data_IF_185234852409
#
_entry.id   IF_185234852409
#
_cell.length_a   1.000
_cell.length_b   1.000
_cell.length_c   1.000
_cell.angle_alpha   90.00
_cell.angle_beta   90.00
_cell.angle_gamma   90.00
#
_symmetry.space_group_name_H-M   'P 1'
#
loop_
_entity.id
_entity.type
_entity.pdbx_description
1 polymer ?
#
# COMPACT_ATOMS: atom_id res chain seq x y z
N UNK A 1 -5.97 27.14 -12.65
CA UNK A 1 -4.87 26.48 -12.20
C UNK A 1 -5.40 25.61 -10.96
N UNK A 2 -6.54 25.15 -10.64
CA UNK A 2 -6.88 24.95 -9.18
C UNK A 2 -7.80 23.19 -9.41
N UNK A 3 -7.61 22.51 -10.67
CA UNK A 3 -7.99 21.00 -10.44
C UNK A 3 -7.49 20.19 -10.28
N UNK A 4 -5.90 20.04 -9.97
CA UNK A 4 -4.93 19.32 -9.79
C UNK A 4 -4.55 18.90 -8.42
N UNK A 5 -4.88 19.66 -7.75
CA UNK A 5 -4.61 19.71 -6.12
C UNK A 5 -5.72 18.74 -5.56
N UNK A 6 -7.36 18.97 -5.66
CA UNK A 6 -8.21 17.76 -5.21
C UNK A 6 -7.77 16.60 -5.45
N UNK A 7 -7.36 16.09 -7.17
CA UNK A 7 -7.22 14.87 -7.18
C UNK A 7 -6.12 14.24 -6.69
N UNK A 8 -4.80 15.07 -6.65
CA UNK A 8 -3.60 14.39 -6.10
C UNK A 8 -3.97 13.37 -4.49
N UNK A 9 -4.87 15.04 -3.58
CA UNK A 9 -5.16 14.07 -1.65
C UNK A 9 -6.03 12.89 -2.15
N UNK A 10 -6.44 13.29 -3.15
CA UNK A 10 -7.85 11.62 -2.99
C UNK A 10 -7.05 10.34 -3.57
N UNK A 11 -6.05 10.61 -4.08
CA UNK A 11 -4.90 9.67 -4.60
C UNK A 11 -3.98 9.20 -3.46
N UNK A 12 -3.24 9.83 -2.73
CA UNK A 12 -2.70 9.52 -1.66
C UNK A 12 -3.80 8.91 -0.52
N UNK A 13 -4.75 9.06 -0.12
CA UNK A 13 -5.64 8.79 0.50
C UNK A 13 -5.79 6.96 0.03
N UNK A 14 -6.27 6.80 -1.24
CA UNK A 14 -6.33 5.50 -1.67
C UNK A 14 -5.01 4.68 -1.83
N UNK A 15 -4.40 5.34 -2.03
CA UNK A 15 -3.16 4.22 -2.11
C UNK A 15 -2.62 4.04 -0.59
N UNK A 16 -3.10 4.64 0.49
CA UNK A 16 -2.28 4.60 1.77
C UNK A 16 -3.12 3.07 2.32
N UNK A 17 -4.48 3.26 1.46
CA UNK A 17 -5.33 2.13 2.03
C UNK A 17 -5.11 1.00 1.53
N UNK A 18 -4.41 0.92 0.37
CA UNK A 18 -3.74 -0.16 -1.01
C UNK A 18 -2.43 -0.73 0.31
N UNK A 19 -2.08 0.38 0.57
CA UNK A 19 -0.65 0.02 1.61
C UNK A 19 -1.04 -0.83 2.88
N UNK A 20 -2.02 -0.56 3.65
CA UNK A 20 -1.92 -0.81 4.93
C UNK A 20 -3.17 -2.27 4.63
N UNK A 21 -3.92 -2.48 3.47
CA UNK A 21 -4.48 -3.87 3.27
C UNK A 21 -3.20 -4.76 2.42
N UNK A 22 -2.17 -4.11 2.31
CA UNK A 22 -0.85 -4.62 1.41
C UNK A 22 0.17 -5.41 2.64
N UNK A 23 -0.12 -4.24 3.72
CA UNK A 23 0.70 -5.16 5.47
C UNK A 23 0.01 -5.95 5.71
N UNK A 24 -0.71 -5.89 6.14
CA UNK A 24 -2.02 -6.51 6.79
C UNK A 24 -1.87 -8.12 5.96
N UNK A 25 -1.92 -8.49 4.82
CA UNK A 25 -1.93 -9.27 3.54
C UNK A 25 -0.35 -10.64 4.28
N UNK A 26 0.54 -9.11 3.55
CA UNK A 26 1.76 -9.82 4.14
C UNK A 26 1.77 -10.59 5.77
N UNK A 27 1.50 -9.69 6.42
CA UNK A 27 1.50 -10.65 7.84
C UNK A 27 0.67 -11.97 8.05
N UNK A 28 -0.43 -11.69 7.16
CA UNK A 28 -1.00 -12.96 7.56
C UNK A 28 -0.52 -13.83 6.53
N UNK A 29 -0.20 -13.62 4.92
CA UNK A 29 0.87 -14.89 4.50
C UNK A 29 1.85 -15.47 4.91
N UNK A 30 2.74 -14.56 6.14
CA UNK A 30 4.16 -14.90 6.39
C UNK A 30 3.86 -16.00 8.08
N UNK A 31 2.76 -15.85 8.23
CA UNK A 31 2.31 -17.10 9.03
C UNK A 31 2.29 -18.23 8.84
N UNK A 32 2.06 -18.41 7.79
CA UNK A 32 2.00 -19.78 6.74
C UNK A 32 3.28 -20.13 5.61
N UNK A 33 3.57 -18.78 5.43
CA UNK A 33 4.89 -18.94 4.11
C UNK A 33 5.97 -18.28 4.34
N UNK A 34 7.14 -18.86 3.62
CA UNK A 34 8.38 -18.07 3.96
C UNK A 34 8.41 -16.90 3.29
N UNK A 35 8.80 -15.89 3.47
CA UNK A 35 9.23 -13.87 3.32
C UNK A 35 9.66 -13.95 1.63
N UNK A 36 9.82 -14.92 0.95
CA UNK A 36 9.30 -14.98 -0.45
C UNK A 36 8.41 -15.04 -0.76
N UNK A 37 7.34 -16.00 -0.58
CA UNK A 37 6.23 -16.60 -0.86
C UNK A 37 5.07 -16.07 -0.40
N UNK A 38 5.16 -15.57 0.96
CA UNK A 38 4.11 -14.48 1.40
C UNK A 38 3.99 -13.35 0.28
N UNK A 39 5.18 -12.32 0.26
CA UNK A 39 5.32 -11.19 -0.52
C UNK A 39 5.50 -11.49 -2.01
N UNK A 40 5.21 -12.97 -2.37
CA UNK A 40 4.31 -13.16 -3.77
C UNK A 40 3.05 -13.26 -4.01
N UNK A 41 2.58 -14.09 -2.91
CA UNK A 41 0.89 -13.52 -2.98
C UNK A 41 0.75 -12.60 -2.94
N UNK A 42 1.33 -11.91 -2.16
CA UNK A 42 0.84 -10.07 -1.70
C UNK A 42 1.10 -9.40 -3.24
N UNK A 43 1.99 -9.55 -4.25
CA UNK A 43 2.65 -9.38 -5.64
C UNK A 43 0.98 -10.01 -6.60
N UNK A 44 0.52 -10.76 -6.64
CA UNK A 44 -0.20 -11.06 -7.33
C UNK A 44 -1.85 -10.97 -7.05
N UNK A 45 -2.00 -10.80 -5.52
CA UNK A 45 -3.01 -10.05 -5.01
C UNK A 45 -3.14 -8.59 -5.62
N UNK A 46 -1.84 -7.74 -5.66
CA UNK A 46 -1.74 -6.48 -6.17
C UNK A 46 -1.84 -6.75 -7.67
N UNK A 47 -1.55 -7.57 -8.17
CA UNK A 47 -1.77 -7.62 -9.55
C UNK A 47 -3.06 -8.09 -9.92
N UNK A 48 -3.82 -9.20 -9.77
CA UNK A 48 -5.18 -9.35 -9.86
C UNK A 48 -5.82 -7.96 -9.62
N UNK A 49 -5.64 -6.88 -8.60
CA UNK A 49 -6.43 -5.58 -8.18
C UNK A 49 -6.51 -4.96 -9.52
N UNK A 50 -5.28 -4.97 -10.00
CA UNK A 50 -4.96 -3.99 -10.80
C UNK A 50 -5.65 -4.29 -12.49
N UNK A 51 -5.68 -5.83 -12.72
CA UNK A 51 -6.43 -6.62 -13.66
C UNK A 51 -7.70 -6.55 -13.81
N UNK A 52 -8.11 -7.17 -12.71
CA UNK A 52 -10.04 -7.30 -12.40
C UNK A 52 -10.53 -5.58 -11.57
N UNK A 53 -9.32 -4.67 -11.15
CA UNK A 53 -10.23 -3.07 -10.91
C UNK A 53 -10.56 -2.61 -11.79
N UNK A 54 -12.16 -2.66 -11.73
CA UNK A 54 -13.07 -1.56 -12.93
C UNK A 54 -12.70 0.16 -11.95
N UNK A 55 -12.59 0.38 -11.10
CA UNK A 55 -12.27 1.58 -10.89
C UNK A 55 -10.92 2.13 -10.30
N UNK A 56 -10.15 3.61 -11.14
CA UNK A 56 -9.44 4.23 -10.68
C UNK A 56 -9.26 3.78 -8.74
N UNK A 57 -10.25 3.74 -8.26
CA UNK A 57 -9.84 3.61 -7.14
C UNK A 57 -9.57 1.92 -6.24
N UNK A 58 -9.88 1.40 -6.71
CA UNK A 58 -10.03 -0.14 -6.59
C UNK A 58 -8.36 -0.42 -7.08
N UNK A 59 -7.76 0.54 -8.61
CA UNK A 59 -6.71 0.49 -9.11
C UNK A 59 -5.64 1.39 -8.27
N UNK A 60 -5.50 2.58 -7.37
CA UNK A 60 -5.03 2.93 -6.65
C UNK A 60 -4.91 2.44 -5.32
N UNK A 61 -5.67 1.21 -4.61
CA UNK A 61 -5.59 0.75 -3.67
C UNK A 61 -4.61 -0.69 -4.06
N UNK A 62 -4.68 -0.99 -5.61
CA UNK A 62 -3.89 -2.39 -5.82
C UNK A 62 -2.77 -1.95 -5.97
N UNK A 63 -2.49 -0.22 -6.44
CA UNK A 63 -1.09 -0.11 -6.35
C UNK A 63 -0.09 -0.32 -5.20
N UNK A 64 -0.96 0.42 -3.88
CA UNK A 64 -0.57 -0.07 -2.71
C UNK A 64 -0.18 -1.54 -2.14
N UNK A 65 -1.21 -2.51 -2.59
CA UNK A 65 -1.32 -3.66 -2.30
C UNK A 65 0.30 -4.27 -2.92
N UNK A 66 0.79 -3.45 -4.13
CA UNK A 66 1.54 -4.02 -5.24
C UNK A 66 3.03 -3.75 -4.58
N UNK A 67 3.03 -2.38 -4.03
CA UNK A 67 3.77 -1.53 -3.75
C UNK A 67 5.07 -2.31 -2.49
N UNK A 68 3.57 -2.75 -1.39
CA UNK A 68 4.42 -3.63 -0.25
C UNK A 68 4.93 -5.03 -0.86
N UNK A 69 4.08 -5.96 -1.20
CA UNK A 69 4.63 -7.36 -1.95
C UNK A 69 5.85 -6.99 -2.32
N UNK A 70 5.79 -6.15 -3.92
CA UNK A 70 7.39 -5.66 -4.36
C UNK A 70 8.33 -5.74 -3.27
N UNK A 71 8.63 -4.41 -2.46
CA UNK A 71 9.46 -4.46 -1.29
C UNK A 71 9.52 -5.51 -0.58
N UNK A 72 8.45 -6.83 -0.42
CA UNK A 72 8.98 -7.82 0.93
C UNK A 72 9.44 -8.81 -0.53
N UNK A 73 9.47 -8.58 -1.93
CA UNK A 73 10.30 -9.00 -2.59
C UNK A 73 11.81 -8.88 -2.63
N UNK A 74 11.88 -7.61 -2.19
CA UNK A 74 13.25 -7.23 -2.61
C UNK A 74 13.73 -7.52 -0.92
N UNK A 75 13.33 -7.17 -0.01
CA UNK A 75 13.66 -7.71 1.03
C UNK A 75 14.04 -9.07 1.60
N UNK A 76 13.09 -9.77 0.91
CA UNK A 76 13.37 -10.85 0.57
C UNK A 76 14.98 -11.90 -0.38
N UNK A 77 15.05 -10.81 -0.82
CA UNK A 77 16.42 -11.28 -1.74
C UNK A 77 17.42 -11.18 -0.55
N UNK A 78 18.37 -12.03 -0.80
CA UNK A 78 19.78 -11.96 0.47
C UNK A 78 20.74 -11.22 0.00
N UNK A 79 20.88 -9.92 0.61
CA UNK A 79 21.98 -9.08 0.48
C UNK A 79 21.40 -7.58 -0.47
N UNK A 80 20.42 -7.59 -0.37
CA UNK A 80 19.51 -6.68 -1.99
C UNK A 80 18.90 -5.96 -1.15
N UNK A 81 17.91 -6.38 0.35
CA UNK A 81 17.08 -5.96 1.42
C UNK A 81 17.71 -4.98 2.57
N UNK A 82 16.84 -4.23 3.07
CA UNK A 82 17.61 -3.47 4.18
C UNK A 82 17.45 -4.48 5.71
N UNK A 83 17.28 -6.04 5.38
CA UNK A 83 17.29 -7.02 6.35
C UNK A 83 15.85 -6.82 7.29
N UNK A 84 14.81 -6.85 6.56
CA UNK A 84 13.66 -6.66 7.54
C UNK A 84 12.54 -8.20 7.56
N UNK A 85 12.30 -8.52 8.49
CA UNK A 85 11.26 -9.34 8.64
C UNK A 85 10.65 -9.08 8.07
N UNK A 86 9.15 -9.88 7.53
CA UNK A 86 8.25 -9.95 7.14
C UNK A 86 7.08 -9.15 7.74
N UNK A 87 6.81 -9.52 9.34
CA UNK A 87 6.09 -8.72 10.57
C UNK A 87 6.65 -7.38 10.73
N UNK A 88 7.90 -6.81 10.54
CA UNK A 88 8.73 -6.06 10.84
C UNK A 88 8.10 -4.71 9.93
N UNK A 89 8.42 -5.42 8.40
CA UNK A 89 7.96 -4.44 6.90
C UNK A 89 5.60 -4.38 7.04
N UNK A 90 5.41 -5.60 7.67
CA UNK A 90 4.08 -5.23 7.37
C UNK A 90 3.63 -4.13 8.41
N UNK A 91 4.25 -3.88 9.39
CA UNK A 91 4.32 -3.58 10.66
C UNK A 91 4.74 -1.54 10.79
N UNK A 92 5.54 -1.36 9.15
CA UNK A 92 5.93 -0.54 8.75
C UNK A 92 4.92 0.02 7.11
N UNK A 93 4.47 -0.25 6.99
CA UNK A 93 3.50 -0.70 5.68
C UNK A 93 2.31 0.06 6.53
N UNK A 94 1.89 -0.89 7.82
CA UNK A 94 0.59 -0.69 8.02
C UNK A 94 0.84 1.14 8.75
N UNK A 95 1.69 1.45 9.55
CA UNK A 95 2.25 2.69 10.13
C UNK A 95 1.89 3.82 8.98
N UNK A 96 2.81 3.72 7.40
CA UNK A 96 2.77 4.77 6.60
C UNK A 96 2.11 4.84 5.78
N UNK A 97 0.84 3.47 5.87
CA UNK A 97 -0.35 3.76 4.96
C UNK A 97 -1.63 4.37 5.87
N UNK A 98 -1.68 4.40 6.88
CA UNK A 98 -2.39 4.67 8.38
C UNK A 98 -1.92 6.62 7.92
N UNK A 99 -0.72 6.62 8.21
CA UNK A 99 -0.14 7.89 8.40
C UNK A 99 -0.55 8.81 7.00
N UNK A 100 -0.44 8.36 5.85
CA UNK A 100 -0.78 8.34 4.39
C UNK A 100 -2.45 9.00 4.71
N UNK A 101 -3.28 7.77 4.73
CA UNK A 101 -4.37 8.01 4.97
C UNK A 101 -4.71 9.57 5.88
N UNK A 102 -4.27 9.51 6.91
CA UNK A 102 -4.08 11.10 8.10
C UNK A 102 -4.02 12.06 7.32
N UNK A 103 -2.73 12.14 7.15
CA UNK A 103 -2.23 13.46 6.02
C UNK A 103 -3.49 13.59 5.17
N UNK A 104 -3.74 12.97 4.39
CA UNK A 104 -4.75 13.17 3.02
C UNK A 104 -5.93 13.74 4.11
N UNK A 105 -6.39 12.90 4.72
CA UNK A 105 -7.85 13.75 5.61
C UNK A 105 -7.64 14.97 6.28
N UNK A 106 -5.94 15.49 6.80
CA UNK A 106 -5.48 16.86 6.94
C UNK A 106 -5.57 17.60 5.80
N UNK A 107 -5.19 17.25 5.19
CA UNK A 107 -4.79 17.86 4.12
C UNK A 107 -6.08 18.72 3.30
N UNK A 108 -7.45 17.41 3.23
CA UNK A 108 -8.74 18.12 2.79
C UNK A 108 -9.50 18.82 4.20
N UNK A 109 -9.30 18.94 5.38
CA UNK A 109 -9.39 19.44 6.13
C UNK A 109 -8.70 20.75 5.61
N UNK A 110 -7.62 21.18 5.61
CA UNK A 110 -7.48 22.31 5.68
C UNK A 110 -6.88 23.46 4.62
N UNK A 111 -7.87 22.31 3.02
CA UNK A 111 -8.04 22.81 1.51
C UNK A 111 -9.19 23.77 2.18
N UNK A 112 -9.87 23.68 2.67
CA UNK A 112 -11.11 24.06 3.14
C UNK A 112 -12.04 23.80 1.77
N UNK A 113 -12.19 22.82 0.69
CA UNK A 113 -13.40 22.16 0.54
C UNK A 113 -14.70 22.47 0.85
N UNK A 114 -15.29 23.55 1.26
CA UNK A 114 -16.62 24.01 1.63
C UNK A 114 -17.73 23.58 0.20
N UNK A 115 -17.85 22.42 -0.03
CA UNK A 115 -19.09 22.10 -0.42
C UNK A 115 -19.72 21.00 -0.13
#
# INVERSE_FOLDING_TARGET
MTAESGGGVVRLRKSGVGVVLGGLLLATAATVLPAAGAAGVVVVIGIAGLVFGDSTDAVQGAVGVLAVGGIGLVEAVPGVGLGLEPYALAGLAVVFGVFDVLASLALRRLSGTSQ
#
